data_IF_242395721105
#
_entry.id   IF_242395721105
#
_cell.length_a   1.000
_cell.length_b   1.000
_cell.length_c   1.000
_cell.angle_alpha   90.00
_cell.angle_beta   90.00
_cell.angle_gamma   90.00
#
_symmetry.space_group_name_H-M   'P 1'
#
loop_
_entity.id
_entity.type
_entity.pdbx_description
1 polymer ?
#
# COMPACT_ATOMS: atom_id res chain seq x y z
N UNK A 1 -19.99 -22.38 32.89
CA UNK A 1 -18.48 -22.73 33.36
C UNK A 1 -17.81 -23.80 32.30
N UNK A 2 -17.23 -23.25 31.05
CA UNK A 2 -16.47 -24.03 30.72
C UNK A 2 -15.17 -23.03 29.98
N UNK A 3 -13.77 -24.16 30.40
CA UNK A 3 -12.64 -23.03 30.04
C UNK A 3 -12.25 -23.06 28.74
N UNK A 4 -11.71 -21.95 27.78
CA UNK A 4 -11.11 -22.11 26.89
C UNK A 4 -9.78 -21.68 27.29
N UNK A 5 -8.86 -23.24 26.95
CA UNK A 5 -7.47 -23.09 27.20
C UNK A 5 -7.29 -22.14 25.54
N UNK A 6 -6.42 -21.19 25.93
CA UNK A 6 -5.88 -20.25 25.04
C UNK A 6 -4.77 -20.58 24.58
N UNK A 7 -4.52 -21.27 23.95
CA UNK A 7 -2.97 -21.79 22.43
C UNK A 7 -2.44 -20.77 22.18
N UNK A 8 -0.68 -20.92 23.11
CA UNK A 8 0.05 -19.66 23.08
C UNK A 8 0.85 -20.14 21.79
N UNK A 9 1.29 -18.75 20.57
CA UNK A 9 1.94 -19.52 19.69
C UNK A 9 3.19 -19.37 20.56
N UNK A 10 4.13 -20.24 20.26
CA UNK A 10 5.93 -20.47 20.78
C UNK A 10 6.65 -19.65 19.53
N UNK A 11 7.31 -19.06 19.80
CA UNK A 11 7.95 -18.07 18.79
C UNK A 11 9.58 -18.88 18.89
N UNK A 12 9.90 -19.79 17.09
CA UNK A 12 10.89 -20.81 16.33
C UNK A 12 11.74 -19.53 16.49
N UNK A 13 12.99 -19.80 16.65
CA UNK A 13 14.24 -18.95 16.73
C UNK A 13 14.52 -19.64 15.21
N UNK A 14 14.94 -18.23 14.86
CA UNK A 14 15.68 -18.60 13.38
C UNK A 14 17.23 -18.78 13.00
N UNK A 15 17.18 -20.11 13.21
CA UNK A 15 18.74 -20.69 12.27
C UNK A 15 19.08 -19.54 11.12
N UNK A 16 20.36 -19.10 11.23
CA UNK A 16 21.12 -18.28 10.37
C UNK A 16 20.90 -19.38 9.11
N UNK A 17 20.69 -18.80 7.77
CA UNK A 17 21.20 -19.80 6.67
C UNK A 17 22.80 -19.35 6.44
N UNK A 18 23.73 -19.93 6.04
CA UNK A 18 24.81 -19.97 5.96
C UNK A 18 25.43 -19.34 4.36
N UNK A 19 26.39 -18.26 4.36
CA UNK A 19 26.68 -17.23 3.24
C UNK A 19 27.19 -17.95 1.78
N UNK A 20 26.70 -17.46 1.04
CA UNK A 20 27.26 -18.11 -0.08
C UNK A 20 28.65 -18.13 -0.56
N UNK A 21 29.11 -18.67 -1.43
CA UNK A 21 30.80 -19.01 -2.12
C UNK A 21 30.77 -17.94 -2.56
N UNK A 22 32.43 -17.25 -3.17
CA UNK A 22 32.78 -15.96 -3.24
C UNK A 22 32.88 -16.23 -4.63
N UNK A 23 32.19 -15.62 -5.50
CA UNK A 23 31.83 -15.32 -7.00
C UNK A 23 33.02 -14.82 -7.58
N UNK A 24 33.98 -15.83 -8.22
CA UNK A 24 35.21 -15.35 -9.08
C UNK A 24 35.05 -14.27 -9.94
N UNK A 25 35.31 -13.13 -10.32
CA UNK A 25 35.19 -12.09 -11.43
C UNK A 25 36.58 -12.63 -12.25
N UNK A 26 35.85 -12.90 -13.56
CA UNK A 26 36.70 -13.10 -14.61
C UNK A 26 35.80 -11.39 -14.96
N UNK A 27 37.01 -10.78 -15.12
CA UNK A 27 37.43 -9.37 -16.31
C UNK A 27 37.63 -9.57 -17.38
N UNK A 28 36.57 -9.23 -18.23
CA UNK A 28 37.25 -9.22 -19.78
C UNK A 28 36.35 -7.52 -20.24
N UNK A 29 37.90 -7.13 -20.29
CA UNK A 29 38.04 -5.61 -20.66
C UNK A 29 37.79 -5.69 -22.08
N UNK A 30 36.40 -3.76 -22.47
CA UNK A 30 36.23 -4.03 -23.66
C UNK A 30 35.72 -2.46 -23.84
N UNK A 31 37.03 -1.76 -23.91
CA UNK A 31 37.33 -0.06 -24.43
C UNK A 31 36.52 0.04 -25.16
N UNK A 32 35.60 1.01 -25.15
CA UNK A 32 35.05 2.30 -25.98
C UNK A 32 34.94 3.78 -25.31
N UNK A 33 35.69 4.55 -25.87
CA UNK A 33 36.01 5.99 -25.53
C UNK A 33 34.67 7.02 -25.43
N UNK A 34 34.94 8.07 -24.86
CA UNK A 34 34.77 9.24 -25.62
C UNK A 34 33.01 9.24 -25.97
N UNK A 35 32.06 10.49 -25.15
CA UNK A 35 32.65 12.00 -24.90
C UNK A 35 31.79 12.77 -23.89
N UNK A 36 31.90 13.48 -23.17
CA UNK A 36 31.11 14.69 -22.10
C UNK A 36 30.54 15.66 -23.46
N UNK A 37 28.87 16.28 -22.42
CA UNK A 37 28.51 16.89 -22.13
C UNK A 37 27.48 17.42 -21.05
N UNK A 38 27.23 18.18 -20.10
CA UNK A 38 26.75 18.73 -19.80
C UNK A 38 25.18 19.73 -19.87
N UNK A 39 24.37 19.47 -19.58
CA UNK A 39 23.08 20.64 -19.80
C UNK A 39 22.02 19.86 -18.88
N UNK A 40 22.13 20.83 -17.47
CA UNK A 40 20.02 20.99 -17.14
C UNK A 40 19.21 21.27 -18.43
N UNK A 41 17.88 20.57 -18.24
CA UNK A 41 16.80 21.81 -17.43
C UNK A 41 15.92 20.42 -17.22
N UNK A 42 14.84 20.91 -16.37
CA UNK A 42 13.72 20.25 -15.64
C UNK A 42 12.65 20.72 -16.77
N UNK A 43 11.64 19.86 -17.83
CA UNK A 43 10.40 19.98 -18.05
C UNK A 43 9.55 18.64 -17.47
N UNK A 44 8.47 19.24 -16.66
CA UNK A 44 7.34 18.75 -16.53
C UNK A 44 6.46 19.66 -17.73
N UNK A 45 5.69 18.57 -18.54
CA UNK A 45 4.86 18.50 -19.25
C UNK A 45 4.31 17.61 -20.04
N UNK A 46 3.11 16.84 -19.75
CA UNK A 46 1.89 16.84 -20.05
C UNK A 46 1.32 15.94 -21.45
N UNK A 47 0.48 15.75 -21.83
CA UNK A 47 0.54 14.55 -22.35
C UNK A 47 0.06 15.05 -23.83
N UNK A 48 0.19 13.60 -24.97
CA UNK A 48 0.01 13.81 -26.38
C UNK A 48 -1.23 14.13 -26.95
N UNK A 49 -1.77 15.47 -26.78
CA UNK A 49 -2.64 15.49 -28.18
C UNK A 49 -2.39 16.99 -28.76
N UNK A 50 -1.28 16.20 -30.44
CA UNK A 50 -1.83 17.80 -30.88
C UNK A 50 -1.26 16.79 -32.13
N UNK A 51 -1.83 16.79 -33.49
CA UNK A 51 -2.03 16.11 -34.67
C UNK A 51 -0.83 16.29 -35.67
N UNK A 52 -0.49 15.07 -36.10
CA UNK A 52 0.48 14.76 -37.37
C UNK A 52 0.11 14.90 -38.49
N UNK A 53 0.11 15.30 -39.55
CA UNK A 53 -0.11 15.49 -40.75
C UNK A 53 0.38 14.76 -41.51
N UNK A 54 -0.50 13.71 -41.93
CA UNK A 54 0.03 12.62 -42.76
C UNK A 54 -0.16 13.37 -44.51
N UNK A 55 1.17 12.36 -45.17
CA UNK A 55 0.85 12.24 -46.31
C UNK A 55 -0.11 11.18 -47.11
N UNK A 56 -0.20 11.36 -48.13
CA UNK A 56 -1.26 10.42 -49.19
C UNK A 56 -0.73 9.25 -49.36
N UNK A 57 -1.45 8.14 -49.31
CA UNK A 57 -1.60 7.74 -50.86
C UNK A 57 -3.01 6.38 -50.75
N UNK A 58 -3.05 6.31 -52.06
CA UNK A 58 -4.67 5.53 -52.19
C UNK A 58 -4.66 3.99 -52.29
N UNK A 59 -5.91 3.75 -51.36
CA UNK A 59 -6.19 2.64 -52.25
C UNK A 59 -7.93 1.89 -51.70
N UNK A 60 -8.91 1.84 -52.09
CA UNK A 60 -10.29 1.63 -52.16
C UNK A 60 -10.82 0.48 -51.58
N UNK A 61 -11.93 0.35 -50.75
CA UNK A 61 -13.14 -1.06 -51.21
C UNK A 61 -12.88 -2.08 -50.15
N UNK A 62 -13.10 -1.85 -48.75
CA UNK A 62 -14.09 -3.28 -48.19
C UNK A 62 -14.79 -2.86 -47.10
N UNK A 63 -15.96 -2.64 -46.82
CA UNK A 63 -17.03 -2.37 -45.33
C UNK A 63 -16.49 -3.21 -44.43
N UNK A 64 -15.78 -2.38 -43.74
CA UNK A 64 -15.60 -2.78 -41.96
C UNK A 64 -17.34 -2.44 -41.91
N UNK A 65 -17.97 -3.42 -41.19
CA UNK A 65 -18.62 -3.57 -40.09
C UNK A 65 -18.61 -3.17 -38.62
N UNK A 66 -19.35 -1.59 -38.86
CA UNK A 66 -18.71 -1.29 -37.24
C UNK A 66 -19.53 -1.91 -36.51
N UNK A 67 -18.67 -2.93 -35.27
CA UNK A 67 -19.56 -2.94 -34.59
C UNK A 67 -19.74 -1.56 -33.39
N UNK A 68 -21.15 -1.54 -33.27
CA UNK A 68 -21.88 -0.40 -32.76
C UNK A 68 -21.52 -1.10 -31.45
N UNK A 69 -21.04 -0.83 -30.18
CA UNK A 69 -21.27 -0.65 -28.57
C UNK A 69 -22.66 -1.45 -28.35
N UNK A 70 -22.88 -2.21 -28.26
CA UNK A 70 -24.62 -2.25 -28.12
C UNK A 70 -24.84 -1.74 -27.15
N UNK A 71 -26.20 -0.70 -26.76
CA UNK A 71 -27.26 -0.20 -26.65
C UNK A 71 -27.97 -0.98 -25.09
N UNK A 72 -27.64 -1.84 -24.42
CA UNK A 72 -27.69 -1.72 -22.98
C UNK A 72 -26.89 -2.05 -22.23
N UNK A 73 -27.26 -1.11 -20.98
CA UNK A 73 -26.84 -1.27 -19.82
C UNK A 73 -27.13 0.15 -18.80
N UNK A 74 -28.31 0.30 -19.19
CA UNK A 74 -28.80 1.82 -17.98
C UNK A 74 -29.77 1.52 -17.01
N UNK A 75 -28.50 -0.16 -16.27
CA UNK A 75 -29.30 0.08 -14.85
C UNK A 75 -28.35 0.03 -14.05
N UNK A 76 -27.90 0.88 -12.58
CA UNK A 76 -26.43 0.56 -12.13
C UNK A 76 -26.59 -1.23 -11.45
N UNK A 77 -25.33 -1.50 -11.71
CA UNK A 77 -24.96 -2.72 -11.15
C UNK A 77 -25.13 -2.55 -10.02
N UNK A 78 -25.90 -3.74 -9.56
CA UNK A 78 -25.93 -3.82 -7.66
C UNK A 78 -25.03 -5.04 -7.48
N UNK A 79 -24.55 -4.17 -6.17
CA UNK A 79 -23.66 -4.44 -5.45
C UNK A 79 -23.95 -5.39 -3.93
N UNK A 80 -23.57 -6.71 -3.81
CA UNK A 80 -23.51 -7.16 -2.82
C UNK A 80 -22.51 -7.25 -2.19
N UNK A 81 -21.31 -6.75 -1.90
CA UNK A 81 -20.11 -6.75 -1.54
C UNK A 81 -20.27 -6.63 0.05
N UNK A 82 -19.50 -7.10 0.74
CA UNK A 82 -19.67 -6.93 2.42
C UNK A 82 -18.70 -5.83 2.82
N UNK A 83 -18.87 -4.86 1.90
CA UNK A 83 -17.31 -4.13 2.66
C UNK A 83 -17.65 -2.32 2.31
N UNK A 84 -17.26 -1.37 2.60
CA UNK A 84 -17.57 -0.24 2.14
C UNK A 84 -16.22 0.01 0.97
N UNK A 85 -16.95 0.54 -0.77
CA UNK A 85 -15.94 0.83 -1.26
C UNK A 85 -15.17 2.31 -1.06
N UNK A 86 -14.35 1.84 -1.85
CA UNK A 86 -13.00 3.04 -0.76
C UNK A 86 -12.31 2.88 -1.61
N UNK A 87 -11.22 3.92 -2.10
CA UNK A 87 -9.91 4.31 -3.20
C UNK A 87 -8.79 3.51 -2.88
N UNK A 88 -8.65 3.16 -1.13
CA UNK A 88 -7.51 2.73 -0.66
C UNK A 88 -8.52 2.22 0.18
N UNK A 89 -8.00 0.58 0.78
CA UNK A 89 -8.41 -0.04 2.18
C UNK A 89 -6.99 0.07 2.51
N UNK A 90 -6.09 0.24 2.48
CA UNK A 90 -4.71 -0.16 3.54
C UNK A 90 -4.36 1.41 3.93
N UNK A 91 -4.58 2.82 3.04
CA UNK A 91 -3.64 3.73 3.10
C UNK A 91 -4.82 4.72 4.20
N UNK A 92 -6.36 4.44 3.84
CA UNK A 92 -6.66 5.15 4.64
C UNK A 92 -7.52 5.09 6.08
N UNK A 93 -7.38 5.71 6.77
CA UNK A 93 -7.27 5.32 8.13
C UNK A 93 -8.89 5.61 8.22
N UNK A 94 -10.04 4.97 8.33
CA UNK A 94 -11.47 5.55 8.87
C UNK A 94 -11.75 5.88 9.24
N UNK A 95 -11.03 6.01 10.92
CA UNK A 95 -11.36 7.02 11.82
C UNK A 95 -10.61 8.55 11.47
N UNK A 96 -10.00 8.63 10.82
CA UNK A 96 -9.58 10.35 10.16
C UNK A 96 -11.15 10.90 9.34
N UNK A 97 -11.37 11.38 10.30
CA UNK A 97 -12.42 12.28 8.95
C UNK A 97 -11.69 13.50 8.45
N UNK A 98 -11.89 13.98 6.64
CA UNK A 98 -11.40 15.49 6.40
C UNK A 98 -11.68 15.91 7.00
N UNK A 99 -10.81 17.42 7.11
CA UNK A 99 -11.89 18.93 7.45
C UNK A 99 -12.67 19.69 5.95
N UNK A 100 -12.41 18.98 4.97
CA UNK A 100 -12.92 19.18 3.69
C UNK A 100 -11.91 18.85 2.78
N UNK A 101 -12.01 19.43 1.31
CA UNK A 101 -11.66 19.17 0.35
C UNK A 101 -10.52 19.99 -0.76
N UNK A 102 -9.79 20.34 -1.37
CA UNK A 102 -8.91 21.14 -2.14
C UNK A 102 -9.50 21.43 -3.18
N UNK A 103 -10.53 20.91 -3.98
CA UNK A 103 -11.25 21.21 -5.10
C UNK A 103 -12.41 21.63 -4.43
N UNK A 104 -13.09 22.73 -5.19
CA UNK A 104 -14.93 22.71 -4.57
C UNK A 104 -15.08 21.87 -5.42
N UNK A 105 -16.67 21.53 -4.56
CA UNK A 105 -17.15 20.22 -4.95
C UNK A 105 -18.38 20.29 -6.05
N UNK A 106 -17.92 21.23 -6.77
CA UNK A 106 -18.80 21.78 -8.01
C UNK A 106 -19.03 20.37 -8.91
N UNK A 107 -17.86 19.73 -9.20
CA UNK A 107 -18.38 18.30 -9.63
C UNK A 107 -17.95 17.36 -8.94
N UNK A 108 -19.10 16.62 -8.47
CA UNK A 108 -18.95 15.46 -7.67
C UNK A 108 -18.53 14.84 -9.10
N UNK A 109 -17.30 13.50 -8.32
CA UNK A 109 -16.47 13.12 -9.51
C UNK A 109 -18.08 11.80 -10.28
N UNK A 110 -18.81 11.32 -9.29
CA UNK A 110 -20.15 10.80 -9.64
C UNK A 110 -21.16 11.27 -8.88
N UNK A 111 -22.75 11.02 -9.25
CA UNK A 111 -23.49 10.30 -8.74
C UNK A 111 -23.49 9.09 -9.99
N UNK A 112 -24.23 7.87 -9.19
CA UNK A 112 -24.50 7.08 -9.53
C UNK A 112 -25.11 6.65 -10.69
N UNK A 113 -24.72 6.47 -12.39
CA UNK A 113 -25.31 6.00 -13.44
C UNK A 113 -25.35 4.10 -13.51
N UNK A 114 -24.01 4.06 -12.93
CA UNK A 114 -23.53 2.49 -12.92
C UNK A 114 -23.00 1.45 -11.54
N UNK A 115 -23.58 2.17 -10.27
CA UNK A 115 -23.39 1.24 -9.19
C UNK A 115 -24.67 1.54 -8.26
N UNK A 116 -25.42 0.95 -7.39
CA UNK A 116 -26.61 1.08 -6.65
C UNK A 116 -25.91 1.27 -5.40
N UNK A 117 -24.87 2.30 -5.71
CA UNK A 117 -24.43 2.64 -3.86
C UNK A 117 -24.49 4.21 -3.72
N UNK A 118 -24.49 4.62 -2.68
CA UNK A 118 -24.55 5.95 -2.88
C UNK A 118 -22.52 6.63 -2.42
N UNK A 119 -22.42 7.69 -2.99
CA UNK A 119 -20.96 8.12 -2.44
C UNK A 119 -20.77 9.13 -1.93
N UNK A 120 -20.36 8.75 -0.49
CA UNK A 120 -20.41 9.95 0.34
C UNK A 120 -19.42 11.04 0.31
N UNK A 121 -18.50 10.86 -0.75
CA UNK A 121 -16.95 11.74 -1.03
C UNK A 121 -15.41 11.04 -0.68
N UNK A 122 -16.06 10.34 0.07
CA UNK A 122 -14.80 8.92 0.82
C UNK A 122 -15.10 7.70 0.08
N UNK A 123 -15.95 7.00 0.89
CA UNK A 123 -16.58 6.17 0.39
C UNK A 123 -18.06 5.65 -0.03
N UNK A 124 -18.53 4.82 -0.27
CA UNK A 124 -19.55 3.87 -0.91
C UNK A 124 -20.07 2.92 0.51
N UNK A 125 -20.95 2.98 1.51
CA UNK A 125 -20.79 2.22 2.22
C UNK A 125 -21.38 1.29 2.39
N UNK A 126 -21.13 -0.05 2.67
CA UNK A 126 -21.80 -1.65 2.17
C UNK A 126 -23.33 -1.33 2.68
N UNK A 127 -24.52 -2.17 2.11
CA UNK A 127 -25.98 -1.80 2.48
C UNK A 127 -26.09 -3.25 3.28
N UNK A 128 -26.62 -2.85 4.55
CA UNK A 128 -27.21 -3.94 5.22
C UNK A 128 -26.37 -4.28 6.39
N UNK A 129 -27.06 -5.37 7.37
CA UNK A 129 -25.92 -6.11 8.05
C UNK A 129 -25.19 -6.88 7.85
N UNK A 130 -23.87 -6.79 7.86
CA UNK A 130 -22.65 -7.64 7.14
C UNK A 130 -22.72 -8.74 8.30
N UNK A 131 -23.21 -10.14 8.00
CA UNK A 131 -23.20 -11.11 8.82
C UNK A 131 -21.63 -12.06 8.40
N UNK A 132 -20.88 -11.62 9.19
CA UNK A 132 -19.49 -12.29 9.89
C UNK A 132 -19.78 -12.98 9.82
N UNK A 133 -20.05 -14.07 10.27
CA UNK A 133 -20.32 -15.61 10.68
C UNK A 133 -20.11 -16.42 8.69
N UNK A 134 -21.09 -16.03 8.21
CA UNK A 134 -21.49 -16.55 7.15
C UNK A 134 -20.33 -16.01 5.85
N UNK A 135 -19.51 -14.82 6.16
CA UNK A 135 -18.36 -14.49 5.64
C UNK A 135 -17.29 -15.67 5.62
N UNK A 136 -16.89 -15.62 6.83
CA UNK A 136 -16.04 -16.60 6.90
C UNK A 136 -16.16 -18.32 6.65
N UNK A 137 -17.59 -18.65 6.78
CA UNK A 137 -17.66 -19.98 5.90
C UNK A 137 -17.41 -20.00 4.40
N UNK A 138 -18.45 -18.66 3.66
CA UNK A 138 -17.68 -18.31 2.22
C UNK A 138 -16.43 -18.33 2.28
N UNK A 139 -15.83 -17.64 2.84
CA UNK A 139 -14.19 -17.75 2.34
C UNK A 139 -13.64 -18.69 2.81
N UNK A 140 -13.84 -19.81 4.01
CA UNK A 140 -13.20 -20.87 4.20
C UNK A 140 -13.59 -22.18 2.94
N UNK A 141 -15.05 -21.53 2.57
CA UNK A 141 -15.72 -22.74 1.30
C UNK A 141 -14.56 -22.73 0.25
N UNK A 142 -14.43 -21.59 -0.06
CA UNK A 142 -13.61 -20.55 -1.38
C UNK A 142 -12.02 -21.65 -1.22
N UNK A 143 -11.74 -20.93 0.13
CA UNK A 143 -10.06 -21.42 -0.22
C UNK A 143 -9.96 -22.98 0.37
N UNK A 144 -11.14 -24.03 0.53
CA UNK A 144 -11.14 -25.63 1.08
C UNK A 144 -10.03 -25.71 2.03
N UNK A 145 -9.61 -27.10 1.84
CA UNK A 145 -8.62 -27.55 2.47
C UNK A 145 -7.30 -26.79 2.67
N UNK A 146 -6.50 -26.94 3.41
CA UNK A 146 -5.43 -26.57 3.52
C UNK A 146 -4.39 -27.09 3.10
N UNK A 147 -3.55 -25.52 1.89
CA UNK A 147 -2.33 -26.62 1.79
C UNK A 147 -1.37 -27.17 2.54
N UNK A 148 -0.69 -28.16 1.79
CA UNK A 148 0.26 -28.72 2.62
C UNK A 148 1.46 -27.92 2.37
N UNK A 149 2.65 -28.04 2.96
CA UNK A 149 3.93 -27.57 2.90
C UNK A 149 4.72 -27.70 1.36
N UNK A 150 4.27 -29.03 0.98
CA UNK A 150 4.87 -29.37 -0.48
C UNK A 150 4.35 -28.74 -1.14
N UNK A 151 3.29 -28.45 -1.17
CA UNK A 151 2.16 -27.49 -2.42
C UNK A 151 2.42 -26.27 -2.61
N UNK A 152 2.52 -25.65 -0.90
CA UNK A 152 2.94 -24.22 -0.70
C UNK A 152 4.60 -23.92 -1.71
N UNK A 153 5.63 -24.85 -1.37
CA UNK A 153 6.59 -24.77 -1.95
C UNK A 153 6.08 -24.63 -3.37
N UNK A 154 5.91 -25.58 -3.83
CA UNK A 154 5.44 -26.05 -5.27
C UNK A 154 4.85 -24.52 -5.96
N UNK A 155 4.27 -24.35 -5.10
CA UNK A 155 3.59 -22.89 -5.53
C UNK A 155 4.21 -21.87 -5.90
N UNK A 156 4.98 -21.46 -4.71
CA UNK A 156 6.14 -20.23 -4.24
C UNK A 156 7.01 -20.37 -5.35
N UNK A 157 7.55 -21.79 -5.67
CA UNK A 157 8.66 -21.72 -6.93
C UNK A 157 8.14 -21.51 -8.10
N UNK A 158 6.43 -21.55 -8.43
CA UNK A 158 6.42 -21.57 -9.55
C UNK A 158 6.15 -19.83 -9.86
N UNK A 159 5.54 -19.41 -8.96
CA UNK A 159 5.38 -17.85 -8.97
C UNK A 159 6.36 -16.26 -8.44
N UNK A 160 7.88 -16.99 -7.77
CA UNK A 160 8.32 -16.62 -6.59
C UNK A 160 9.04 -15.15 -7.86
N UNK A 161 9.39 -16.24 -8.90
CA UNK A 161 10.55 -15.50 -10.14
C UNK A 161 10.05 -14.43 -10.29
N UNK A 162 10.78 -13.55 -10.70
CA UNK A 162 10.63 -12.11 -11.49
C UNK A 162 10.36 -12.08 -13.12
N UNK A 163 10.57 -13.03 -13.30
CA UNK A 163 10.11 -13.73 -15.14
C UNK A 163 8.52 -14.31 -15.17
N UNK A 164 7.91 -14.16 -14.11
CA UNK A 164 6.64 -14.77 -14.33
C UNK A 164 5.80 -13.19 -14.59
N UNK A 165 5.14 -13.95 -15.74
CA UNK A 165 4.21 -12.85 -16.60
C UNK A 165 3.30 -12.35 -15.56
N UNK A 166 2.83 -12.71 -14.54
CA UNK A 166 1.72 -12.62 -13.24
C UNK A 166 1.99 -11.78 -12.59
N UNK A 167 2.29 -10.75 -12.42
CA UNK A 167 3.29 -9.94 -11.38
C UNK A 167 2.59 -8.32 -11.42
N UNK A 168 1.55 -8.32 -10.20
CA UNK A 168 0.90 -6.76 -9.90
C UNK A 168 1.48 -6.31 -8.88
N UNK A 169 1.83 -4.57 -9.35
CA UNK A 169 2.67 -3.93 -8.75
C UNK A 169 1.62 -3.37 -7.67
N UNK A 170 1.73 -3.18 -6.50
CA UNK A 170 1.37 -2.62 -5.38
C UNK A 170 1.78 -1.26 -5.15
N UNK A 171 1.47 -0.25 -5.39
CA UNK A 171 2.09 1.04 -5.18
C UNK A 171 1.97 2.05 -4.14
N UNK A 172 1.85 3.05 -4.16
CA UNK A 172 1.40 4.11 -3.51
C UNK A 172 0.08 3.93 -2.52
N UNK A 173 -0.61 3.89 -3.49
CA UNK A 173 -2.32 3.69 -3.20
C UNK A 173 -2.51 2.64 -2.15
N UNK A 174 -1.85 1.70 -1.88
CA UNK A 174 -1.53 0.26 -1.03
C UNK A 174 -2.75 -0.45 -1.96
N UNK A 175 -3.31 -1.44 -0.98
CA UNK A 175 -4.51 -2.29 -1.45
C UNK A 175 -5.86 -1.02 -2.09
N UNK A 176 -5.88 -1.09 -3.29
CA UNK A 176 -7.12 0.15 -4.03
C UNK A 176 -7.92 -0.73 -4.50
N UNK A 177 -9.56 -0.48 -4.44
CA UNK A 177 -10.54 -1.29 -5.17
C UNK A 177 -10.12 -1.88 -6.41
N UNK A 178 -9.32 -1.10 -7.97
CA UNK A 178 -9.29 -1.63 -8.51
C UNK A 178 -8.51 -2.74 -8.82
N UNK A 179 -7.62 -2.92 -7.76
CA UNK A 179 -6.12 -3.77 -7.55
C UNK A 179 -6.94 -5.39 -7.45
N UNK A 180 -8.08 -4.88 -6.72
CA UNK A 180 -9.26 -6.28 -6.45
C UNK A 180 -9.25 -7.11 -7.87
N UNK A 181 -10.24 -6.58 -8.66
CA UNK A 181 -10.60 -6.81 -9.65
C UNK A 181 -9.55 -7.12 -10.50
N UNK A 182 -8.30 -6.75 -10.75
CA UNK A 182 -7.18 -6.86 -11.57
C UNK A 182 -6.61 -8.50 -10.85
N UNK A 183 -6.54 -8.64 -9.48
CA UNK A 183 -6.47 -10.27 -8.73
C UNK A 183 -7.59 -11.11 -9.33
N UNK A 184 -8.75 -10.86 -9.26
CA UNK A 184 -9.52 -11.70 -9.65
C UNK A 184 -9.30 -11.92 -11.07
N UNK A 185 -8.99 -11.39 -11.91
CA UNK A 185 -8.88 -11.43 -13.06
C UNK A 185 -7.33 -12.21 -13.72
N UNK A 186 -6.50 -11.93 -13.18
CA UNK A 186 -5.13 -12.74 -12.74
C UNK A 186 -5.68 -14.70 -12.55
N UNK A 187 -6.53 -14.61 -11.65
CA UNK A 187 -7.29 -15.76 -10.89
C UNK A 187 -7.71 -16.91 -11.77
N UNK A 188 -8.14 -16.17 -13.36
CA UNK A 188 -8.95 -16.98 -14.15
C UNK A 188 -7.87 -17.95 -15.35
N UNK A 189 -6.85 -17.90 -14.64
CA UNK A 189 -5.64 -18.04 -15.64
C UNK A 189 -4.56 -19.07 -14.71
N UNK A 190 -4.22 -18.54 -13.25
CA UNK A 190 -3.16 -18.93 -12.65
C UNK A 190 -3.80 -18.77 -10.77
N UNK A 191 -3.72 -19.99 -10.59
CA UNK A 191 -3.90 -20.22 -8.69
C UNK A 191 -3.53 -19.41 -7.82
N UNK A 192 -2.41 -18.89 -8.00
CA UNK A 192 -1.53 -17.72 -6.91
C UNK A 192 -0.96 -16.30 -8.21
N UNK A 193 -1.32 -15.11 -7.68
CA UNK A 193 -0.62 -14.01 -8.25
C UNK A 193 0.20 -13.56 -7.31
N UNK A 194 1.62 -12.86 -8.10
CA UNK A 194 2.91 -12.41 -7.35
C UNK A 194 2.63 -10.90 -7.28
N UNK A 195 2.64 -10.55 -5.81
CA UNK A 195 2.26 -8.96 -5.92
C UNK A 195 3.95 -8.38 -5.17
N UNK A 196 4.36 -7.63 -6.01
CA UNK A 196 5.31 -6.71 -5.93
C UNK A 196 4.72 -5.33 -4.90
N UNK A 197 5.13 -4.86 -3.75
CA UNK A 197 4.68 -4.05 -3.22
C UNK A 197 5.75 -2.63 -2.90
N UNK A 198 5.53 -1.65 -3.41
CA UNK A 198 6.91 -0.32 -3.49
C UNK A 198 5.78 0.87 -2.75
N UNK A 199 6.42 1.24 -2.27
CA UNK A 199 6.37 3.06 -1.33
C UNK A 199 6.06 2.69 -0.14
N UNK A 200 5.04 3.52 0.75
CA UNK A 200 4.45 3.83 1.82
C UNK A 200 3.67 2.62 1.84
N UNK A 201 2.76 1.92 1.64
CA UNK A 201 2.54 0.65 2.21
C UNK A 201 3.85 -0.63 2.55
N UNK A 202 4.75 -0.59 2.28
CA UNK A 202 5.84 -1.53 2.63
C UNK A 202 6.10 -1.59 3.98
N UNK A 203 5.70 -0.07 4.85
CA UNK A 203 6.18 -0.13 6.17
C UNK A 203 5.25 -0.87 7.18
N UNK A 204 4.24 -1.15 6.40
CA UNK A 204 3.28 -2.21 7.19
C UNK A 204 2.51 -2.94 6.37
N UNK A 205 3.43 -4.08 6.16
CA UNK A 205 3.05 -5.35 5.24
C UNK A 205 2.15 -6.41 5.87
N UNK A 206 1.34 -6.10 6.76
CA UNK A 206 0.64 -6.94 7.93
C UNK A 206 -0.69 -6.46 7.18
N UNK A 207 -0.94 -4.67 7.34
CA UNK A 207 -1.85 -4.33 7.25
C UNK A 207 -2.54 -4.75 5.48
N UNK A 208 -1.62 -4.70 4.54
CA UNK A 208 -1.44 -4.96 3.11
C UNK A 208 -1.91 -6.18 3.14
N UNK A 209 -1.40 -7.79 3.97
CA UNK A 209 -1.92 -8.95 3.52
C UNK A 209 -2.98 -9.15 4.63
N UNK A 210 -3.58 -8.36 5.17
CA UNK A 210 -4.75 -8.56 6.12
C UNK A 210 -5.86 -7.95 4.84
N UNK A 211 -5.87 -6.86 4.32
CA UNK A 211 -6.61 -6.46 3.39
C UNK A 211 -6.81 -7.15 1.93
N UNK A 212 -5.77 -7.76 1.48
CA UNK A 212 -5.58 -8.20 0.51
C UNK A 212 -6.65 -10.08 1.30
N UNK A 213 -6.13 -10.28 1.86
CA UNK A 213 -6.77 -11.71 2.47
C UNK A 213 -8.17 -11.20 2.74
N UNK A 214 -8.68 -10.25 3.27
CA UNK A 214 -10.20 -10.08 3.43
C UNK A 214 -11.09 -9.44 2.65
N UNK A 215 -10.34 -8.49 1.07
CA UNK A 215 -11.14 -8.48 0.68
C UNK A 215 -11.22 -8.75 -1.02
N UNK A 216 -10.14 -9.84 -1.18
CA UNK A 216 -10.35 -11.08 -1.88
C UNK A 216 -10.89 -12.25 -1.92
N UNK A 217 -11.01 -12.60 -0.32
CA UNK A 217 -10.94 -13.94 0.71
C UNK A 217 -9.59 -14.79 -0.07
N UNK A 218 -8.65 -14.76 -0.77
CA UNK A 218 -7.81 -15.60 -0.97
C UNK A 218 -7.01 -15.82 0.45
N UNK A 219 -6.13 -16.37 -0.27
CA UNK A 219 -4.72 -16.52 1.09
C UNK A 219 -3.07 -16.29 0.95
N UNK A 220 -2.38 -15.56 1.60
CA UNK A 220 -0.85 -15.38 1.47
C UNK A 220 -0.40 -16.43 1.60
N UNK A 221 0.20 -17.35 1.01
CA UNK A 221 1.34 -17.97 0.92
C UNK A 221 2.64 -17.80 1.09
N UNK A 222 3.18 -16.83 0.94
CA UNK A 222 4.55 -16.53 0.48
C UNK A 222 4.81 -14.95 1.01
N UNK A 223 5.75 -14.28 1.73
CA UNK A 223 5.85 -13.33 1.86
C UNK A 223 7.59 -12.97 1.81
N UNK A 224 7.95 -12.07 1.25
CA UNK A 224 9.55 -12.13 1.15
C UNK A 224 10.01 -10.08 0.93
N UNK A 225 10.16 -9.99 2.06
CA UNK A 225 10.25 -8.49 1.94
C UNK A 225 8.88 -7.78 1.71
N UNK A 226 8.76 -7.46 0.17
CA UNK A 226 7.96 -6.34 -0.22
C UNK A 226 7.12 -7.11 -1.66
N UNK A 227 7.71 -8.65 -1.52
CA UNK A 227 7.26 -9.71 -2.49
C UNK A 227 6.02 -10.67 -1.67
N UNK A 228 4.84 -10.46 -2.23
CA UNK A 228 3.83 -11.63 -1.71
C UNK A 228 3.36 -12.18 -2.67
N UNK A 229 3.05 -13.35 -2.46
CA UNK A 229 1.91 -14.48 -3.68
C UNK A 229 1.06 -14.84 -2.68
N UNK A 230 -0.41 -14.44 -3.55
CA UNK A 230 -1.61 -14.64 -2.99
C UNK A 230 -2.20 -15.67 -3.71
N UNK A 231 -2.93 -16.68 -3.09
CA UNK A 231 -3.58 -17.94 -3.42
C UNK A 231 -4.97 -18.01 -3.78
N UNK A 232 -5.96 -17.85 -4.43
CA UNK A 232 -7.41 -18.02 -4.69
C UNK A 232 -8.02 -18.87 -3.91
N UNK A 233 -7.55 -19.83 -3.49
CA UNK A 233 -8.70 -21.02 -3.13
C UNK A 233 -8.33 -21.90 -3.73
N UNK A 234 -8.56 -23.42 -2.81
CA UNK A 234 -9.13 -24.53 -3.98
C UNK A 234 -10.14 -24.84 -4.72
N UNK A 235 -11.22 -24.12 -4.17
CA UNK A 235 -12.70 -24.13 -5.12
C UNK A 235 -12.78 -22.18 -5.51
N UNK A 236 -11.70 -22.28 -5.57
CA UNK A 236 -12.38 -20.68 -6.49
C UNK A 236 -12.82 -20.81 -7.84
N UNK A 237 -14.02 -20.32 -8.00
CA UNK A 237 -14.65 -20.41 -9.50
C UNK A 237 -14.73 -19.21 -10.18
N UNK A 238 -14.02 -19.28 -11.60
CA UNK A 238 -13.96 -17.84 -11.76
C UNK A 238 -14.75 -17.26 -12.59
N UNK A 239 -16.23 -17.82 -12.70
CA UNK A 239 -17.54 -17.82 -13.24
C UNK A 239 -18.67 -17.07 -11.73
N UNK A 240 -18.19 -17.27 -10.76
CA UNK A 240 -18.80 -17.22 -9.57
C UNK A 240 -18.29 -15.72 -9.06
N UNK A 241 -17.11 -15.44 -9.33
CA UNK A 241 -16.35 -14.44 -8.55
C UNK A 241 -17.32 -13.29 -8.25
N UNK A 242 -16.56 -12.72 -7.19
CA UNK A 242 -17.07 -11.72 -7.08
C UNK A 242 -17.24 -10.49 -8.12
N UNK A 243 -18.49 -9.53 -8.17
CA UNK A 243 -18.23 -8.62 -9.44
C UNK A 243 -17.88 -7.28 -8.57
N UNK A 244 -16.87 -6.85 -8.46
CA UNK A 244 -15.94 -6.17 -7.89
C UNK A 244 -16.08 -4.51 -9.29
N UNK A 245 -16.85 -3.51 -8.94
CA UNK A 245 -17.36 -2.47 -10.07
C UNK A 245 -15.98 -1.58 -10.00
N UNK A 246 -15.35 -1.70 -10.86
CA UNK A 246 -14.06 -0.36 -11.61
C UNK A 246 -14.52 1.17 -11.34
N UNK A 247 -13.64 1.29 -10.21
CA UNK A 247 -13.64 2.75 -9.74
C UNK A 247 -12.34 3.57 -10.84
N UNK A 248 -13.81 4.13 -11.90
CA UNK A 248 -13.13 4.83 -12.83
C UNK A 248 -12.62 6.49 -12.43
N UNK A 249 -12.23 6.39 -11.23
CA UNK A 249 -12.03 7.97 -10.78
C UNK A 249 -11.29 8.28 -9.39
N UNK A 250 -10.83 9.23 -8.78
CA UNK A 250 -9.58 8.98 -7.62
C UNK A 250 -10.72 10.40 -6.81
N UNK A 251 -10.86 9.72 -5.94
CA UNK A 251 -11.57 10.68 -4.71
C UNK A 251 -11.11 12.15 -4.74
N UNK A 252 -11.52 13.13 -4.60
CA UNK A 252 -11.15 14.35 -4.08
C UNK A 252 -10.12 14.56 -3.29
N UNK A 253 -9.04 15.34 -3.48
CA UNK A 253 -7.83 15.20 -2.19
C UNK A 253 -8.25 15.87 -0.51
N UNK A 254 -8.20 15.23 0.07
CA UNK A 254 -9.10 15.44 1.58
C UNK A 254 -7.90 16.21 1.69
N UNK A 255 -8.17 17.78 3.29
CA UNK A 255 -7.42 18.00 3.74
C UNK A 255 -7.78 17.46 5.35
N UNK A 256 -6.67 17.28 5.99
CA UNK A 256 -6.56 16.90 7.34
C UNK A 256 -6.45 17.34 7.89
N UNK A 257 -5.96 17.86 9.43
CA UNK A 257 -5.67 18.43 10.08
C UNK A 257 -4.08 18.37 10.06
N UNK A 258 -3.53 19.38 10.77
CA UNK A 258 -1.80 19.54 10.60
C UNK A 258 -1.35 18.21 11.08
N UNK A 259 -0.08 17.22 10.07
CA UNK A 259 0.24 16.48 11.18
C UNK A 259 0.80 16.98 12.39
N UNK A 260 1.90 18.38 12.11
CA UNK A 260 2.98 18.70 13.24
C UNK A 260 2.29 19.94 13.50
N UNK A 261 2.43 20.21 14.54
CA UNK A 261 1.71 21.37 15.65
C UNK A 261 2.86 21.98 15.38
N UNK A 262 2.82 23.37 15.98
CA UNK A 262 3.69 24.09 16.53
C UNK A 262 4.27 23.88 17.58
N UNK A 263 3.84 23.37 18.57
CA UNK A 263 3.89 22.73 19.99
C UNK A 263 4.02 21.07 19.83
N UNK A 264 4.63 20.53 20.32
CA UNK A 264 5.04 19.09 20.28
C UNK A 264 3.66 18.31 21.23
N UNK A 265 2.83 17.63 21.45
CA UNK A 265 1.78 17.71 22.32
C UNK A 265 2.49 17.06 23.40
N UNK A 266 2.39 17.35 25.05
CA UNK A 266 3.09 16.98 26.00
C UNK A 266 4.46 17.98 25.89
N UNK A 267 5.20 18.80 25.19
CA UNK A 267 5.69 19.66 25.05
C UNK A 267 5.87 21.11 25.73
N UNK A 268 6.50 21.97 26.36
CA UNK A 268 6.35 23.19 25.85
C UNK A 268 6.84 24.17 24.38
N UNK A 269 6.98 24.81 24.00
CA UNK A 269 7.27 25.62 22.70
C UNK A 269 8.92 25.55 22.98
N UNK A 270 9.36 25.95 23.95
CA UNK A 270 10.60 26.06 24.25
C UNK A 270 11.49 24.70 23.79
N UNK A 271 10.91 23.58 24.59
CA UNK A 271 11.38 21.97 24.72
C UNK A 271 11.34 21.36 23.31
N UNK A 272 10.21 21.50 22.38
CA UNK A 272 9.46 21.07 21.23
C UNK A 272 11.06 22.11 20.29
N UNK A 273 11.04 23.47 20.39
CA UNK A 273 12.16 23.98 19.72
C UNK A 273 13.62 23.10 19.65
N UNK A 274 13.91 22.70 21.00
CA UNK A 274 14.77 21.61 21.40
C UNK A 274 14.87 20.69 21.02
N UNK A 275 14.11 20.22 20.75
CA UNK A 275 13.63 18.69 20.29
C UNK A 275 14.29 18.92 18.80
N UNK A 276 13.37 19.50 18.31
CA UNK A 276 13.51 19.50 16.69
C UNK A 276 14.87 20.15 16.23
N UNK A 277 15.92 20.70 17.16
CA UNK A 277 17.39 21.25 16.88
C UNK A 277 17.84 20.15 17.51
N UNK A 278 17.68 19.40 18.11
CA UNK A 278 18.61 17.98 18.66
C UNK A 278 18.49 16.99 17.55
N UNK A 279 16.86 17.08 16.95
CA UNK A 279 17.15 15.62 15.79
C UNK A 279 17.49 16.38 14.79
N UNK A 280 17.68 17.65 14.34
CA UNK A 280 18.29 18.13 13.23
C UNK A 280 19.71 18.03 12.97
N UNK A 281 20.53 18.40 14.37
CA UNK A 281 21.85 18.30 14.49
C UNK A 281 22.53 16.50 14.65
N UNK A 282 21.22 15.82 14.96
CA UNK A 282 21.84 14.25 14.78
C UNK A 282 21.86 13.74 13.99
N UNK A 283 22.95 12.50 14.01
CA UNK A 283 22.63 11.78 12.80
C UNK A 283 21.86 11.13 12.28
N UNK A 284 21.67 10.83 10.89
CA UNK A 284 20.49 9.66 10.34
C UNK A 284 20.53 8.58 10.72
N UNK A 285 19.46 8.49 11.47
CA UNK A 285 18.83 7.00 11.49
C UNK A 285 19.51 5.63 10.68
N UNK A 286 19.20 6.18 9.52
CA UNK A 286 18.72 5.88 8.60
C UNK A 286 18.77 6.45 6.83
N UNK A 287 18.85 6.01 5.76
CA UNK A 287 18.23 6.81 4.75
C UNK A 287 17.48 5.80 3.74
N UNK A 288 16.36 6.38 3.50
CA UNK A 288 15.36 5.90 3.12
C UNK A 288 15.64 5.90 1.39
N UNK A 289 15.81 5.32 0.72
CA UNK A 289 16.46 4.97 -0.61
C UNK A 289 15.01 4.52 -1.66
N UNK A 290 15.11 5.11 -3.26
CA UNK A 290 14.44 5.45 -4.36
C UNK A 290 13.60 4.20 -4.68
N UNK A 291 14.11 3.50 -4.28
CA UNK A 291 13.14 1.83 -4.18
C UNK A 291 12.26 1.67 -4.19
N UNK A 292 11.67 2.23 -2.97
CA UNK A 292 10.50 2.16 -2.09
C UNK A 292 10.45 1.02 -1.19
N UNK A 293 11.29 0.57 -0.74
CA UNK A 293 11.53 -0.81 0.01
C UNK A 293 11.22 -0.15 1.49
N UNK A 294 10.91 0.02 2.27
CA UNK A 294 10.41 0.35 3.71
C UNK A 294 10.57 -0.70 5.35
N UNK A 295 10.56 -1.81 4.28
CA UNK A 295 9.91 -2.81 5.64
C UNK A 295 10.87 -2.78 6.65
N UNK A 296 11.96 -2.59 6.97
CA UNK A 296 12.83 -2.38 8.16
C UNK A 296 12.56 -1.10 8.75
N UNK A 297 12.29 -0.03 8.44
CA UNK A 297 12.08 1.38 9.02
C UNK A 297 11.26 1.23 10.26
N UNK A 298 10.13 1.06 10.60
CA UNK A 298 9.38 0.63 11.82
C UNK A 298 10.09 -0.40 12.74
N UNK A 299 10.89 -1.29 12.65
CA UNK A 299 12.04 -2.06 13.58
C UNK A 299 13.14 -1.06 14.02
N UNK A 300 13.62 -0.78 12.71
CA UNK A 300 14.84 0.34 13.52
C UNK A 300 14.35 1.31 13.97
N UNK A 301 13.70 2.36 13.95
CA UNK A 301 12.64 3.00 14.93
C UNK A 301 12.35 2.83 16.09
N UNK A 302 11.85 1.64 16.26
CA UNK A 302 11.57 1.44 17.60
C UNK A 302 12.21 0.55 18.50
N UNK A 303 13.78 0.08 17.97
CA UNK A 303 15.06 -0.26 18.43
C UNK A 303 15.64 0.74 18.68
N UNK A 304 15.94 2.06 17.89
CA UNK A 304 16.39 3.52 18.31
C UNK A 304 15.81 4.03 19.56
N UNK A 305 14.65 3.94 19.29
CA UNK A 305 13.80 4.64 20.81
C UNK A 305 14.08 4.11 21.90
N UNK A 306 14.63 2.78 22.06
CA UNK A 306 15.17 2.36 23.13
C UNK A 306 16.31 3.27 23.97
N UNK A 307 16.74 3.84 23.47
CA UNK A 307 17.83 4.84 23.69
C UNK A 307 18.12 6.21 23.52
N UNK A 308 17.56 6.18 22.40
CA UNK A 308 17.54 7.77 21.63
C UNK A 308 15.84 8.60 21.85
N UNK A 309 16.12 9.74 22.50
CA UNK A 309 15.03 10.29 22.44
C UNK A 309 13.96 10.71 21.23
N UNK A 310 15.12 11.27 20.72
CA UNK A 310 14.35 11.62 19.21
C UNK A 310 15.78 11.21 17.70
N UNK A 311 15.07 10.60 16.73
CA UNK A 311 15.63 10.21 15.95
C UNK A 311 15.15 10.88 14.24
N UNK A 312 16.31 10.74 13.40
CA UNK A 312 16.29 11.69 12.70
C UNK A 312 16.01 10.54 11.36
N UNK A 313 15.41 10.48 10.05
CA UNK A 313 15.46 9.88 8.84
C UNK A 313 15.70 10.80 7.90
N UNK A 314 16.63 10.64 7.05
CA UNK A 314 16.95 11.16 5.75
C UNK A 314 15.60 10.43 4.90
N UNK A 315 15.25 11.06 4.02
CA UNK A 315 14.28 10.66 2.83
C UNK A 315 14.49 11.70 1.74
N UNK A 316 15.56 11.95 1.44
CA UNK A 316 16.08 12.98 0.51
C UNK A 316 15.13 12.27 -1.31
N UNK A 317 15.38 10.90 -1.50
CA UNK A 317 15.13 9.91 -2.33
C UNK A 317 13.66 9.29 -2.28
N UNK A 318 13.06 9.58 -1.85
CA UNK A 318 11.50 9.29 -1.63
C UNK A 318 10.26 10.01 -2.03
N UNK A 319 10.79 11.78 -1.96
CA UNK A 319 9.92 12.56 -2.24
C UNK A 319 9.06 13.29 -1.48
N UNK A 320 8.80 14.53 -1.10
CA UNK A 320 7.94 15.34 -0.23
C UNK A 320 6.45 14.74 0.58
N UNK A 321 5.89 14.00 -0.62
CA UNK A 321 4.78 13.54 -0.78
C UNK A 321 4.70 12.08 0.45
N UNK A 322 5.69 11.36 -0.12
CA UNK A 322 5.70 10.63 0.67
C UNK A 322 6.45 10.23 1.98
N UNK A 323 7.48 11.17 2.45
CA UNK A 323 7.80 11.72 3.64
C UNK A 323 6.82 11.80 4.78
N UNK A 324 5.69 12.74 3.97
CA UNK A 324 4.87 13.04 5.09
C UNK A 324 3.81 11.39 5.33
N UNK A 325 3.43 11.03 4.73
CA UNK A 325 2.90 9.97 4.80
C UNK A 325 3.86 8.78 5.59
N UNK A 326 5.26 8.37 5.32
CA UNK A 326 5.79 7.82 6.18
C UNK A 326 5.86 8.55 7.56
N UNK A 327 6.10 9.30 7.64
CA UNK A 327 5.60 9.94 9.27
C UNK A 327 4.19 9.61 10.04
N UNK A 328 3.19 10.12 9.08
CA UNK A 328 1.75 9.34 9.50
C UNK A 328 1.98 8.14 9.74
N UNK A 329 2.37 7.34 9.08
CA UNK A 329 2.40 5.76 9.46
C UNK A 329 3.64 5.43 10.64
N UNK A 330 4.22 5.77 10.85
CA UNK A 330 5.10 5.50 11.90
C UNK A 330 4.63 6.21 12.58
N UNK A 331 4.23 7.35 13.06
CA UNK A 331 3.43 7.73 14.87
C UNK A 331 2.17 6.61 14.64
N UNK A 332 1.40 5.49 13.47
CA UNK A 332 0.43 4.86 13.84
C UNK A 332 1.13 3.48 14.04
N UNK A 333 2.10 3.30 13.62
CA UNK A 333 2.87 1.56 13.86
C UNK A 333 4.03 1.79 15.06
N UNK A 334 4.47 2.81 15.55
CA UNK A 334 5.55 3.31 16.62
C UNK A 334 5.09 4.30 17.60
N UNK A 335 4.79 4.90 18.75
CA UNK A 335 4.53 5.17 19.67
C UNK A 335 5.29 6.63 19.71
N UNK A 336 5.33 7.13 18.92
CA UNK A 336 6.42 8.30 18.58
C UNK A 336 5.22 9.37 17.79
N UNK A 337 5.89 10.79 17.94
CA UNK A 337 5.12 12.24 17.67
C UNK A 337 6.13 12.27 16.13
N UNK A 338 5.59 12.64 15.12
CA UNK A 338 6.44 13.46 14.33
C UNK A 338 6.35 15.05 14.60
N UNK A 339 7.70 15.56 14.60
CA UNK A 339 7.65 17.01 15.03
C UNK A 339 8.05 17.79 14.26
N UNK A 340 9.01 16.95 13.17
CA UNK A 340 9.47 18.21 12.21
C UNK A 340 9.50 17.73 10.48
N UNK A 341 9.28 18.02 9.19
CA UNK A 341 9.32 17.89 7.97
C UNK A 341 10.19 18.84 7.43
N UNK A 342 11.37 18.64 7.31
CA UNK A 342 12.02 19.54 6.49
C UNK A 342 13.32 19.24 5.31
N UNK A 343 13.86 19.82 4.14
CA UNK A 343 14.85 19.33 3.59
C UNK A 343 14.50 17.83 3.35
N UNK A 344 14.03 17.06 3.48
CA UNK A 344 13.47 16.15 3.23
C UNK A 344 13.58 15.19 4.07
N UNK A 345 13.99 15.54 5.54
CA UNK A 345 14.20 14.72 6.76
C UNK A 345 12.90 14.63 7.14
N UNK A 346 12.55 13.58 8.10
CA UNK A 346 11.79 13.60 9.29
C UNK A 346 12.37 13.18 10.38
N UNK A 347 11.78 14.28 11.47
CA UNK A 347 12.17 14.11 12.90
C UNK A 347 11.08 13.43 13.64
N UNK A 348 11.78 12.26 14.46
CA UNK A 348 10.36 12.09 15.27
C UNK A 348 10.67 11.85 16.88
N UNK A 349 9.88 12.16 17.53
CA UNK A 349 10.33 12.05 18.66
C UNK A 349 9.30 10.73 19.70
N UNK A 350 10.05 10.15 20.74
CA UNK A 350 8.91 8.99 21.44
C UNK A 350 8.12 9.06 22.32
N UNK A 351 7.86 10.55 22.47
CA UNK A 351 6.97 11.15 23.64
C UNK A 351 7.60 11.24 24.81
N UNK A 352 6.92 11.38 25.65
CA UNK A 352 7.79 11.39 27.48
C UNK A 352 6.98 10.11 28.13
N UNK A 353 7.92 9.39 28.57
CA UNK A 353 8.09 8.15 29.22
C UNK A 353 6.43 8.45 30.68
N UNK A 354 5.22 7.58 30.34
CA UNK A 354 4.50 7.97 31.20
C UNK A 354 4.91 7.18 32.36
N UNK A 355 5.43 6.65 32.66
CA UNK A 355 5.65 6.18 33.75
C UNK A 355 5.87 7.24 35.30
N UNK A 356 6.48 8.30 34.98
CA UNK A 356 6.21 9.07 36.43
C UNK A 356 4.63 9.75 36.91
N UNK A 357 3.65 9.04 36.17
CA UNK A 357 2.57 9.91 36.55
C UNK A 357 1.13 8.98 37.45
N UNK A 358 1.96 7.28 37.70
CA UNK A 358 1.26 6.23 38.88
C UNK A 358 1.62 6.10 39.75
N UNK A 359 2.63 6.78 40.72
CA UNK A 359 3.25 7.12 41.87
C UNK A 359 2.49 8.61 42.65
N UNK A 360 1.02 8.81 43.08
CA UNK A 360 0.83 9.59 44.09
C UNK A 360 -0.26 9.09 44.22
N UNK A 361 -0.40 8.17 45.26
CA UNK A 361 -1.72 8.13 45.77
C UNK A 361 -2.46 9.30 46.78
N UNK A 362 -3.00 9.87 46.07
CA UNK A 362 -4.01 11.01 47.23
C UNK A 362 -4.21 10.19 48.46
N UNK A 363 -4.03 10.84 49.42
CA UNK A 363 -4.47 10.73 50.65
C UNK A 363 -5.80 11.85 50.87
#
# INVERSE_FOLDING_TARGET
>A
MLNLHRLSLQTLNLIRPPPPPPFLLLLQSSTISSTTHLHEQDIYDDPPFTPLKTPKSNNPNTPHKTLIPSQDQNFPLKSDLPFDFRYSYSETDPNVKPIGFREPPRYSPFGPGRIDREWNGVSAPAVGAVDSERLLEERESVLGEPLTEEEIEGLVERYRHSDCNRQINLGKGGVTHNLLDDIHNHWKRAEAVRIKCVGVPTLDMENVCFHLEDKTSGKIIYRCINILLLYRGRNYDPKNKPVIPLMLYKPLAPIYPKLVNNVADGLTFEETKEMRNKGLNSPPLMKLTRNGVYVNVVARVREAFETEEVVRLDCSHVGTSDCKKIGVKLRDLVPCIPILFKDEKIVLWRGKDTQQSQDNPKQ
#
